data_IF_561766139838
#
_entry.id   IF_561766139838
#
_cell.length_a   1.000
_cell.length_b   1.000
_cell.length_c   1.000
_cell.angle_alpha   90.00
_cell.angle_beta   90.00
_cell.angle_gamma   90.00
#
_symmetry.space_group_name_H-M   'P 1'
#
loop_
_entity.id
_entity.type
_entity.pdbx_description
1 polymer ?
#
# COMPACT_ATOMS: atom_id res chain seq x y z
N UNK A 1 -17.19 -24.57 -20.68
CA UNK A 1 -17.57 -23.52 -19.20
C UNK A 1 -16.10 -23.98 -18.81
N UNK A 2 -15.60 -22.91 -19.78
CA UNK A 2 -14.00 -22.61 -18.68
C UNK A 2 -14.50 -21.95 -17.66
N UNK A 3 -13.69 -22.37 -16.83
CA UNK A 3 -13.26 -22.02 -15.63
C UNK A 3 -12.62 -21.03 -15.91
N UNK A 4 -12.66 -19.53 -15.55
CA UNK A 4 -11.83 -18.06 -15.57
C UNK A 4 -11.33 -18.22 -14.28
N UNK A 5 -9.90 -19.10 -14.16
CA UNK A 5 -9.14 -18.87 -12.92
C UNK A 5 -8.80 -17.34 -12.94
N UNK A 6 -9.29 -16.89 -11.76
CA UNK A 6 -8.95 -15.78 -11.64
C UNK A 6 -7.68 -15.93 -10.99
N UNK A 7 -6.89 -14.79 -11.63
CA UNK A 7 -5.23 -15.38 -11.35
C UNK A 7 -5.11 -14.12 -10.29
N UNK A 8 -5.13 -14.62 -9.28
CA UNK A 8 -4.41 -13.80 -8.00
C UNK A 8 -3.02 -13.12 -8.23
N UNK A 9 -3.48 -11.61 -8.52
CA UNK A 9 -2.85 -10.52 -8.96
C UNK A 9 -1.43 -10.31 -8.23
N UNK A 10 -1.53 -10.53 -6.77
CA UNK A 10 -0.44 -10.77 -5.71
C UNK A 10 0.67 -12.02 -5.58
N UNK A 11 -0.08 -13.29 -6.27
CA UNK A 11 0.90 -14.86 -6.68
C UNK A 11 1.81 -13.98 -7.67
N UNK A 12 0.98 -13.77 -8.54
CA UNK A 12 1.74 -12.97 -10.04
C UNK A 12 2.91 -12.39 -9.85
N UNK A 13 2.64 -10.86 -9.04
CA UNK A 13 3.56 -10.37 -9.07
C UNK A 13 4.73 -10.73 -7.99
N UNK A 14 4.64 -11.72 -7.22
CA UNK A 14 5.28 -12.12 -6.35
C UNK A 14 6.33 -13.19 -7.13
N UNK A 15 5.53 -14.51 -8.17
CA UNK A 15 6.41 -14.83 -8.71
C UNK A 15 7.08 -14.61 -9.94
N UNK A 16 6.78 -13.68 -10.09
CA UNK A 16 7.67 -12.81 -10.91
C UNK A 16 8.82 -11.87 -10.80
N UNK A 17 8.84 -11.08 -9.75
CA UNK A 17 9.72 -10.84 -9.06
C UNK A 17 10.65 -12.27 -8.53
N UNK A 18 10.48 -12.94 -8.24
CA UNK A 18 11.42 -14.01 -8.09
C UNK A 18 12.10 -14.84 -9.21
N UNK A 19 11.53 -14.58 -10.07
CA UNK A 19 12.30 -14.90 -11.51
C UNK A 19 13.19 -13.86 -11.92
N UNK A 20 12.92 -12.31 -11.97
CA UNK A 20 13.71 -10.95 -11.97
C UNK A 20 15.14 -11.39 -11.45
N UNK A 21 16.20 -11.62 -12.49
CA UNK A 21 17.49 -11.17 -11.55
C UNK A 21 17.86 -10.24 -11.62
N UNK A 22 18.39 -9.33 -10.49
CA UNK A 22 18.53 -7.79 -10.27
C UNK A 22 19.61 -7.23 -10.88
N UNK A 23 20.47 -7.83 -11.79
CA UNK A 23 21.53 -8.14 -12.78
C UNK A 23 21.26 -7.65 -14.10
N UNK A 24 20.02 -7.77 -14.77
CA UNK A 24 19.40 -7.78 -15.75
C UNK A 24 19.10 -6.65 -16.53
N UNK A 25 18.81 -5.37 -15.88
CA UNK A 25 18.22 -4.20 -16.09
C UNK A 25 16.57 -4.78 -16.93
N UNK A 26 16.41 -5.89 -17.05
CA UNK A 26 14.83 -6.10 -17.88
C UNK A 26 14.00 -5.93 -16.81
N UNK A 27 12.74 -5.89 -17.00
CA UNK A 27 11.59 -6.71 -16.22
C UNK A 27 10.66 -7.38 -16.81
N UNK A 28 10.22 -8.01 -16.29
CA UNK A 28 8.61 -9.37 -16.55
C UNK A 28 7.59 -8.65 -16.50
N UNK A 29 6.82 -8.65 -17.96
CA UNK A 29 5.61 -7.91 -17.88
C UNK A 29 4.98 -9.30 -17.26
N UNK A 30 3.78 -8.56 -16.47
CA UNK A 30 2.37 -9.29 -15.62
C UNK A 30 1.57 -9.57 -17.04
N UNK A 31 1.37 -10.77 -17.60
CA UNK A 31 0.20 -11.33 -18.32
C UNK A 31 -1.26 -11.14 -17.68
N UNK A 32 -1.62 -9.79 -18.04
CA UNK A 32 -3.03 -9.47 -17.23
C UNK A 32 -4.08 -8.73 -17.83
N UNK A 33 -5.31 -9.31 -18.29
CA UNK A 33 -6.36 -8.11 -18.55
C UNK A 33 -6.55 -7.10 -18.24
N UNK A 34 -6.12 -6.22 -18.75
CA UNK A 34 -5.89 -4.90 -18.26
C UNK A 34 -5.19 -3.45 -19.61
N UNK A 35 -6.11 -2.33 -18.90
CA UNK A 35 -5.83 -1.50 -19.86
C UNK A 35 -4.09 -1.15 -20.25
N UNK A 36 -3.69 -1.21 -19.12
CA UNK A 36 -2.37 -0.81 -18.98
C UNK A 36 -1.30 -1.75 -18.86
N UNK A 37 -0.32 -1.66 -19.67
CA UNK A 37 0.86 -3.14 -19.44
C UNK A 37 1.61 -2.51 -18.49
N UNK A 38 1.55 -3.82 -17.78
CA UNK A 38 2.17 -3.51 -16.59
C UNK A 38 3.83 -4.65 -16.57
N UNK A 39 4.75 -4.27 -15.51
CA UNK A 39 5.76 -5.09 -15.37
C UNK A 39 6.40 -4.77 -13.77
N UNK A 40 7.14 -5.93 -13.58
CA UNK A 40 8.06 -5.92 -12.60
C UNK A 40 9.37 -5.80 -12.94
N UNK A 41 9.94 -5.12 -11.99
CA UNK A 41 11.60 -4.91 -12.35
C UNK A 41 12.34 -4.57 -10.96
N UNK A 42 13.33 -4.25 -11.06
CA UNK A 42 14.35 -4.03 -10.13
C UNK A 42 14.86 -3.01 -10.71
N UNK A 43 15.69 -1.82 -10.10
CA UNK A 43 16.03 -0.60 -10.33
C UNK A 43 17.23 -0.70 -9.74
N UNK A 44 18.83 -0.70 -9.72
CA UNK A 44 20.33 -0.73 -9.44
C UNK A 44 19.80 -2.26 -8.64
N UNK A 45 20.43 -2.12 -7.25
CA UNK A 45 21.04 -3.69 -7.20
C UNK A 45 19.96 -4.61 -6.43
N UNK A 46 18.85 -4.19 -6.44
CA UNK A 46 17.88 -4.51 -4.70
C UNK A 46 16.21 -3.66 -4.81
N UNK A 47 16.41 -2.41 -5.44
CA UNK A 47 15.03 -1.98 -4.84
C UNK A 47 13.79 -2.56 -6.13
N UNK A 48 13.01 -3.09 -6.02
CA UNK A 48 12.14 -3.50 -6.55
C UNK A 48 11.05 -2.27 -6.92
N UNK A 49 10.29 -2.55 -7.78
CA UNK A 49 9.28 -1.55 -8.42
C UNK A 49 8.71 -2.20 -9.46
N UNK A 50 7.16 -1.77 -9.77
CA UNK A 50 6.13 -1.85 -10.68
C UNK A 50 5.93 -1.02 -11.38
N UNK A 51 6.45 -1.08 -12.86
CA UNK A 51 6.41 -0.42 -13.63
C UNK A 51 4.67 -0.32 -14.86
N UNK A 52 3.82 0.93 -15.16
CA UNK A 52 2.95 0.39 -15.88
C UNK A 52 3.84 1.85 -17.19
N UNK A 53 3.16 0.81 -18.89
CA UNK A 53 4.02 2.18 -19.97
C UNK A 53 1.91 3.30 -20.00
N UNK A 54 2.86 4.15 -20.58
CA UNK A 54 1.73 5.15 -20.77
C UNK A 54 2.27 5.76 -22.32
N UNK A 55 1.61 6.61 -22.80
CA UNK A 55 1.98 7.20 -24.28
C UNK A 55 2.07 8.71 -23.81
N UNK A 56 1.39 9.24 -22.63
CA UNK A 56 1.97 10.29 -22.35
C UNK A 56 2.54 11.00 -20.84
N UNK A 57 2.93 11.86 -20.63
CA UNK A 57 3.56 12.16 -19.10
C UNK A 57 2.41 12.03 -18.16
N UNK A 58 2.36 11.20 -16.95
CA UNK A 58 1.45 11.03 -16.19
C UNK A 58 1.92 12.15 -14.53
N UNK A 59 3.17 12.15 -14.69
CA UNK A 59 3.79 12.64 -13.22
C UNK A 59 4.78 13.49 -13.53
N UNK A 60 5.00 14.15 -12.20
CA UNK A 60 5.99 15.26 -11.95
C UNK A 60 6.90 14.22 -11.24
N UNK A 61 7.62 13.68 -11.51
CA UNK A 61 8.54 12.86 -10.57
C UNK A 61 8.64 13.13 -8.75
N UNK A 62 8.08 12.30 -8.33
CA UNK A 62 7.61 12.88 -6.52
C UNK A 62 8.25 11.75 -6.04
N UNK A 63 9.27 12.02 -4.97
CA UNK A 63 9.92 10.86 -3.72
C UNK A 63 9.21 11.25 -2.40
N UNK A 64 8.75 9.93 -2.39
CA UNK A 64 8.56 9.75 -0.99
C UNK A 64 9.35 9.32 0.32
N UNK A 65 9.20 9.19 1.64
CA UNK A 65 10.40 8.88 1.72
C UNK A 65 10.35 6.88 1.82
N UNK A 66 9.85 6.26 0.99
CA UNK A 66 9.24 5.00 1.42
C UNK A 66 9.05 4.13 -0.07
N UNK A 67 8.46 4.69 -1.23
CA UNK A 67 8.34 4.87 -2.54
C UNK A 67 8.71 6.25 -3.38
N UNK A 68 9.48 6.19 -4.25
CA UNK A 68 9.77 6.83 -5.56
C UNK A 68 8.90 6.73 -6.54
N UNK A 69 8.01 7.76 -7.00
CA UNK A 69 7.54 7.38 -8.30
C UNK A 69 8.24 8.64 -9.21
N UNK A 70 8.84 7.62 -10.55
CA UNK A 70 9.65 8.17 -11.25
C UNK A 70 9.13 7.82 -12.61
N UNK A 71 9.38 8.84 -13.78
CA UNK A 71 8.70 8.83 -14.91
C UNK A 71 9.75 8.76 -15.93
N UNK A 72 10.36 8.06 -16.76
CA UNK A 72 11.04 7.61 -17.63
C UNK A 72 11.02 7.44 -18.99
N UNK A 73 11.32 8.71 -19.57
CA UNK A 73 11.10 8.48 -21.19
C UNK A 73 11.57 6.94 -22.39
N UNK A 74 10.91 6.76 -23.00
CA UNK A 74 11.48 5.60 -23.33
C UNK A 74 11.88 6.29 -24.95
N UNK A 75 12.19 5.29 -25.77
CA UNK A 75 12.88 5.25 -27.15
C UNK A 75 12.04 5.19 -28.27
N UNK A 76 10.64 4.62 -27.41
CA UNK A 76 9.66 4.57 -28.86
C UNK A 76 8.70 5.37 -28.27
N UNK A 77 9.11 6.97 -27.62
CA UNK A 77 8.56 8.44 -27.16
C UNK A 77 6.94 7.95 -26.46
N UNK A 78 7.16 6.77 -25.65
CA UNK A 78 5.98 6.47 -24.05
C UNK A 78 7.04 6.93 -23.04
N UNK A 79 6.42 6.76 -22.13
CA UNK A 79 6.84 6.43 -20.59
C UNK A 79 6.20 5.49 -20.10
N UNK A 80 7.55 4.81 -19.38
CA UNK A 80 7.55 4.05 -18.16
C UNK A 80 7.52 5.19 -16.76
N UNK A 81 5.87 4.65 -16.35
CA UNK A 81 6.04 5.12 -15.01
C UNK A 81 6.29 3.79 -14.04
N UNK A 82 7.22 4.37 -13.31
CA UNK A 82 7.73 3.35 -12.25
C UNK A 82 7.50 4.02 -10.67
N UNK A 83 6.94 3.33 -9.94
CA UNK A 83 6.84 2.85 -8.52
C UNK A 83 8.34 2.41 -7.99
N UNK A 84 8.79 2.81 -7.03
CA UNK A 84 10.20 2.32 -6.64
C UNK A 84 10.23 2.32 -5.14
N UNK A 85 10.61 1.14 -4.92
CA UNK A 85 10.84 0.47 -3.29
C UNK A 85 11.74 0.89 -2.74
N UNK A 86 11.61 2.09 -1.97
CA UNK A 86 12.98 2.81 -1.33
C UNK A 86 13.33 2.34 -0.02
N UNK A 87 12.32 1.37 0.84
CA UNK A 87 12.97 0.78 2.19
C UNK A 87 12.20 -0.65 1.90
N UNK A 88 13.27 -1.43 2.07
CA UNK A 88 13.09 -2.45 1.92
C UNK A 88 12.20 -3.33 2.49
N UNK A 89 12.30 -2.88 4.28
CA UNK A 89 11.55 -3.75 5.00
C UNK A 89 10.19 -3.49 4.84
N UNK A 90 10.02 -2.76 3.80
CA UNK A 90 8.33 -2.13 3.59
C UNK A 90 7.89 -3.38 2.00
N UNK A 91 8.60 -4.12 1.86
CA UNK A 91 8.45 -5.11 0.46
C UNK A 91 7.21 -5.91 0.97
N UNK A 92 6.54 -6.65 1.76
CA UNK A 92 4.85 -6.63 1.93
C UNK A 92 4.01 -5.66 1.33
N UNK A 93 4.53 -4.65 2.44
CA UNK A 93 3.31 -3.33 2.00
C UNK A 93 3.26 -3.17 0.74
N UNK A 94 4.49 -3.13 0.01
CA UNK A 94 4.57 -2.86 -1.62
C UNK A 94 3.80 -3.50 -2.18
N UNK A 95 4.05 -5.25 -1.96
CA UNK A 95 2.91 -5.66 -2.73
C UNK A 95 1.58 -5.74 -2.87
N UNK A 96 0.92 -5.32 -1.70
CA UNK A 96 0.09 -5.29 -1.46
C UNK A 96 -0.43 -3.59 -1.76
N UNK A 97 -0.08 -3.08 -2.22
CA UNK A 97 -0.08 -1.20 -2.93
C UNK A 97 -0.03 -1.30 -4.30
N UNK A 98 0.97 -2.57 -5.13
CA UNK A 98 1.21 -3.01 -6.48
C UNK A 98 0.06 -3.27 -6.63
N UNK A 99 -0.49 -4.53 -5.98
CA UNK A 99 -2.02 -5.45 -5.94
C UNK A 99 -3.35 -4.46 -6.15
N UNK A 100 -3.21 -3.37 -5.20
CA UNK A 100 -4.51 -2.61 -5.03
C UNK A 100 -4.18 -1.51 -6.03
N UNK A 101 -3.11 -1.11 -6.87
CA UNK A 101 -3.04 -0.41 -7.68
C UNK A 101 -3.76 -0.63 -8.61
N UNK A 102 -3.05 -1.71 -9.58
CA UNK A 102 -3.53 -2.76 -10.33
C UNK A 102 -5.12 -2.88 -10.54
N UNK A 103 -5.77 -3.76 -9.54
CA UNK A 103 -6.95 -4.00 -8.95
C UNK A 103 -7.78 -2.93 -9.21
N UNK A 104 -7.67 -1.65 -8.25
CA UNK A 104 -8.36 -0.27 -8.71
C UNK A 104 -8.98 0.44 -9.88
N UNK A 105 -7.54 -0.40 -10.91
CA UNK A 105 -7.89 0.57 -12.37
C UNK A 105 -8.17 -0.95 -13.31
N UNK A 106 -8.94 -2.18 -13.15
CA UNK A 106 -8.47 -3.40 -14.19
C UNK A 106 -9.89 -2.77 -14.85
N UNK A 107 -10.72 -2.28 -14.33
CA UNK A 107 -12.15 -1.73 -14.87
C UNK A 107 -12.61 -0.82 -15.53
N UNK A 108 -11.22 -0.08 -15.36
CA UNK A 108 -11.25 1.63 -16.61
C UNK A 108 -11.71 1.45 -17.83
N UNK A 109 -12.65 2.43 -18.27
CA UNK A 109 -13.57 2.26 -19.42
C UNK A 109 -12.50 2.62 -20.56
N UNK A 110 -11.45 2.86 -19.87
CA UNK A 110 -9.92 3.65 -21.12
C UNK A 110 -8.92 3.76 -20.17
N UNK A 111 -7.64 4.18 -20.72
CA UNK A 111 -6.25 4.26 -20.74
C UNK A 111 -6.02 4.82 -19.69
N UNK A 112 -6.96 6.39 -20.03
CA UNK A 112 -6.97 7.72 -19.38
C UNK A 112 -7.18 7.70 -18.10
N UNK A 113 -8.51 6.94 -17.87
CA UNK A 113 -9.73 6.65 -16.95
C UNK A 113 -8.81 5.46 -15.90
N UNK A 114 -7.77 4.50 -16.34
CA UNK A 114 -6.92 3.35 -15.77
C UNK A 114 -6.03 4.50 -15.07
N UNK A 115 -5.24 5.02 -15.26
CA UNK A 115 -4.23 6.28 -15.37
C UNK A 115 -4.66 6.87 -13.75
N UNK A 116 -5.69 7.84 -14.29
CA UNK A 116 -6.51 8.51 -12.85
C UNK A 116 -6.37 7.76 -11.94
N UNK A 117 -7.06 6.74 -11.82
CA UNK A 117 -7.96 5.55 -10.94
C UNK A 117 -6.18 5.24 -10.26
N UNK A 118 -4.97 4.81 -11.12
CA UNK A 118 -3.83 4.51 -10.57
C UNK A 118 -3.18 5.59 -9.61
N UNK A 119 -3.22 6.79 -10.36
CA UNK A 119 -2.85 7.43 -9.29
C UNK A 119 -3.51 8.30 -8.09
N UNK A 120 -4.93 8.24 -8.07
CA UNK A 120 -5.55 8.46 -7.03
C UNK A 120 -5.30 7.20 -6.31
N UNK A 121 -5.46 6.68 -6.48
CA UNK A 121 -5.07 5.47 -5.16
C UNK A 121 -3.39 5.53 -4.93
N UNK A 122 -2.71 5.55 -5.60
CA UNK A 122 -0.97 5.92 -5.09
C UNK A 122 -1.04 6.88 -3.99
N UNK A 123 -1.50 8.31 -4.23
CA UNK A 123 -1.62 9.69 -3.54
C UNK A 123 -2.73 8.52 -1.71
N UNK A 124 -3.36 7.97 -2.23
CA UNK A 124 -4.17 7.21 -1.03
C UNK A 124 -3.12 6.71 0.28
N UNK A 125 -2.20 5.59 -0.45
CA UNK A 125 -1.20 4.90 -0.50
C UNK A 125 -0.23 5.90 -0.01
N UNK A 126 0.62 6.92 -0.27
CA UNK A 126 1.82 8.00 0.02
C UNK A 126 1.15 8.47 1.65
N UNK A 127 -0.23 8.71 1.47
CA UNK A 127 -1.26 9.42 2.90
C UNK A 127 -0.76 8.32 3.68
N UNK A 128 -0.79 7.23 3.93
CA UNK A 128 -0.82 5.60 4.72
C UNK A 128 0.28 5.59 5.06
N UNK A 129 1.33 5.46 3.77
CA UNK A 129 2.84 5.64 4.42
C UNK A 129 3.78 6.55 4.76
N UNK A 130 3.12 7.84 4.24
CA UNK A 130 4.01 8.72 5.06
C UNK A 130 3.16 9.32 6.37
N UNK A 131 2.18 8.53 7.07
CA UNK A 131 2.06 8.64 8.21
C UNK A 131 3.27 9.31 9.19
N UNK A 132 3.92 10.02 9.38
CA UNK A 132 4.80 10.44 10.44
C UNK A 132 4.53 9.48 11.94
N UNK A 133 5.80 8.89 11.89
CA UNK A 133 5.49 8.21 13.01
C UNK A 133 6.18 9.58 13.93
N UNK A 134 4.74 10.12 14.37
CA UNK A 134 4.35 11.19 14.99
C UNK A 134 5.51 11.48 15.98
N UNK A 135 6.26 12.64 15.85
CA UNK A 135 7.60 12.77 16.83
C UNK A 135 6.92 12.07 18.34
N UNK A 136 8.01 10.65 19.01
CA UNK A 136 7.88 9.89 19.91
C UNK A 136 6.61 10.75 20.63
N UNK A 137 5.68 10.80 21.08
CA UNK A 137 4.96 11.51 21.77
C UNK A 137 5.64 11.86 23.14
N UNK A 138 5.98 13.51 23.22
CA UNK A 138 6.55 13.54 24.44
C UNK A 138 6.59 13.10 26.02
N UNK A 139 7.19 12.70 26.71
CA UNK A 139 7.55 11.42 27.53
C UNK A 139 6.12 12.06 28.54
N UNK A 140 6.00 13.64 28.56
CA UNK A 140 4.79 14.13 29.33
C UNK A 140 3.37 13.32 28.63
N UNK A 141 3.33 13.53 27.07
CA UNK A 141 1.86 12.82 26.94
C UNK A 141 1.82 11.22 26.67
N UNK A 142 2.98 10.68 26.64
CA UNK A 142 2.71 9.18 26.60
C UNK A 142 2.48 9.33 28.08
N UNK A 143 2.99 9.82 29.56
CA UNK A 143 2.99 9.15 30.78
C UNK A 143 0.91 9.81 31.06
N UNK A 144 0.53 10.74 30.35
CA UNK A 144 -0.38 11.50 30.48
C UNK A 144 -1.71 10.22 29.99
N UNK A 145 -1.41 9.93 28.55
CA UNK A 145 -2.21 8.65 27.96
C UNK A 145 -2.02 7.26 28.84
N UNK A 146 -1.11 7.06 28.96
CA UNK A 146 -0.87 5.92 29.65
C UNK A 146 -1.48 6.08 31.48
N UNK A 147 -1.97 7.36 31.99
CA UNK A 147 -2.78 7.76 33.25
C UNK A 147 -4.28 7.39 33.23
N UNK A 148 -4.68 7.87 31.44
CA UNK A 148 -5.74 7.60 31.13
C UNK A 148 -6.32 6.07 31.22
N UNK A 149 -5.51 5.63 30.46
CA UNK A 149 -5.78 3.79 29.85
C UNK A 149 -5.97 3.44 31.42
N UNK A 150 -5.22 3.95 31.92
CA UNK A 150 -4.72 2.91 33.51
C UNK A 150 -6.32 3.42 34.25
N UNK A 151 -6.78 4.60 34.13
CA UNK A 151 -8.03 5.16 35.25
C UNK A 151 -9.23 4.37 33.94
N UNK A 152 -9.59 4.55 32.99
CA UNK A 152 -10.34 3.37 32.19
C UNK A 152 -10.48 2.08 32.38
N UNK A 153 -9.27 1.84 33.20
CA UNK A 153 -9.34 -0.19 32.96
C UNK A 153 -9.37 0.06 35.11
N UNK A 154 -9.55 0.83 35.21
CA UNK A 154 -9.60 0.59 36.63
C UNK A 154 -11.56 1.05 37.02
N UNK A 155 -11.86 1.84 36.06
CA UNK A 155 -13.60 2.11 35.73
C UNK A 155 -14.41 0.57 35.30
N UNK A 156 -13.56 0.28 34.21
CA UNK A 156 -14.20 -1.69 33.94
C UNK A 156 -14.21 -2.68 35.05
N UNK A 157 -12.94 -2.14 35.56
CA UNK A 157 -12.65 -3.43 36.88
C UNK A 157 -13.82 -3.16 38.11
N UNK A 158 -14.10 -2.18 38.08
CA UNK A 158 -14.82 -1.35 39.20
C UNK A 158 -16.19 -1.84 38.54
N UNK A 159 -16.67 -1.46 37.34
CA UNK A 159 -17.96 -1.52 37.31
C UNK A 159 -18.29 -3.31 36.66
N UNK A 160 -17.41 -4.10 36.40
CA UNK A 160 -17.41 -5.76 36.58
C UNK A 160 -17.93 -6.47 37.79
N UNK A 161 -17.60 -5.91 39.76
CA UNK A 161 -17.57 -5.53 40.72
C UNK A 161 -18.86 -6.83 40.84
N UNK A 162 -19.39 -8.24 40.66
CA UNK A 162 -20.74 -8.79 40.78
C UNK A 162 -21.28 -8.36 42.22
N UNK A 163 -20.32 -7.76 43.48
CA UNK A 163 -20.87 -7.49 44.82
C UNK A 163 -21.69 -6.35 44.64
N UNK A 164 -21.65 -5.44 44.09
CA UNK A 164 -22.10 -4.06 43.80
C UNK A 164 -23.34 -3.68 43.14
N UNK A 165 -24.19 -5.04 43.21
CA UNK A 165 -25.80 -4.98 43.07
C UNK A 165 -26.44 -5.22 44.30
N UNK A 166 -27.14 -3.81 44.40
CA UNK A 166 -28.37 -3.01 44.99
C UNK A 166 -28.59 -3.91 46.20
N UNK A 167 -28.72 -3.18 47.28
CA UNK A 167 -29.70 -3.90 48.42
C UNK A 167 -31.22 -3.75 48.29
N UNK A 168 -31.51 -4.12 48.34
CA UNK A 168 -33.20 -4.82 48.37
C UNK A 168 -33.65 -4.33 49.03
N UNK A 169 -34.77 -2.99 48.77
CA UNK A 169 -35.35 -2.29 49.64
C UNK A 169 -36.66 -3.24 49.39
N UNK A 170 -36.66 -3.46 51.14
CA UNK A 170 -37.82 -4.31 51.41
C UNK A 170 -38.88 -3.27 51.50
N UNK A 171 -40.09 -3.62 50.86
CA UNK A 171 -41.73 -3.17 51.10
C UNK A 171 -42.16 -3.65 52.47
N UNK A 172 -41.97 -2.48 53.08
CA UNK A 172 -43.32 -2.57 53.93
C UNK A 172 -44.61 -2.04 53.55
#
# INVERSE_FOLDING_TARGET
MECVMTTNIRELIIEKWNRVTCHSGGGFMLDLDHQLVWYVAYFGEHKKAIIFVSDGVVCLDDETKNVELRCIKRSDNRYNICFILLDTSLEEVFVEMATDLIEASRYASSKTGAIDCVMARFDKWCRLMCVKHGTPLERQKQQGLFGELLFLKSLLDAGNDPQKRMPTIARR
#
